data_IF_045210729165
#
_entry.id   IF_045210729165
#
_cell.length_a   1.000
_cell.length_b   1.000
_cell.length_c   1.000
_cell.angle_alpha   90.00
_cell.angle_beta   90.00
_cell.angle_gamma   90.00
#
_symmetry.space_group_name_H-M   'P 1'
#
loop_
_entity.id
_entity.type
_entity.pdbx_description
1 polymer ?
#
# COMPACT_ATOMS: atom_id res chain seq x y z
N UNK A 1 -3.75 0.39 12.05
CA UNK A 1 -4.81 -0.66 11.09
C UNK A 1 -5.83 0.20 10.94
N UNK A 2 -6.06 0.33 10.18
CA UNK A 2 -7.44 0.58 9.10
C UNK A 2 -8.65 -0.35 8.65
N UNK A 3 -10.19 0.02 8.68
CA UNK A 3 -10.99 -1.13 7.84
C UNK A 3 -11.75 -0.76 7.09
N UNK A 4 -12.20 -1.20 6.18
CA UNK A 4 -13.11 -1.12 4.89
C UNK A 4 -14.27 -1.97 5.24
N UNK A 5 -15.66 -1.17 5.64
CA UNK A 5 -16.55 -2.46 6.01
C UNK A 5 -16.98 -3.17 4.83
N UNK A 6 -17.25 -2.55 3.68
CA UNK A 6 -18.07 -3.57 2.68
C UNK A 6 -17.17 -4.65 2.45
N UNK A 7 -16.38 -5.22 2.05
CA UNK A 7 -15.20 -6.54 2.44
C UNK A 7 -14.86 -6.77 3.25
N UNK A 8 -14.49 -6.26 4.43
CA UNK A 8 -14.20 -6.26 5.76
C UNK A 8 -12.43 -6.43 5.78
N UNK A 9 -11.90 -5.97 4.39
CA UNK A 9 -10.50 -5.63 4.60
C UNK A 9 -10.05 -4.68 5.77
N UNK A 10 -9.05 -5.33 6.29
CA UNK A 10 -7.75 -4.64 6.72
C UNK A 10 -6.33 -3.71 6.29
N UNK A 11 -6.56 -2.75 5.89
CA UNK A 11 -5.52 -2.19 5.62
C UNK A 11 -4.59 -1.11 6.84
N UNK A 12 -3.14 -2.27 6.62
CA UNK A 12 -2.19 -1.45 7.48
C UNK A 12 -1.17 -0.30 6.79
N UNK A 13 -0.94 0.58 7.36
CA UNK A 13 0.03 1.70 7.33
C UNK A 13 0.81 1.83 8.26
N UNK A 14 2.23 1.43 7.60
CA UNK A 14 3.66 1.34 8.47
C UNK A 14 4.32 2.89 7.94
N UNK A 15 5.29 3.19 9.13
CA UNK A 15 5.94 4.28 8.70
C UNK A 15 7.57 4.48 9.18
N UNK A 16 8.72 4.86 9.23
CA UNK A 16 9.28 5.22 9.90
C UNK A 16 9.15 6.64 10.34
N UNK A 17 9.36 6.48 11.69
CA UNK A 17 8.88 8.05 12.57
C UNK A 17 10.25 8.92 12.33
N UNK A 18 10.96 8.59 12.14
CA UNK A 18 12.29 9.30 11.74
C UNK A 18 12.38 9.95 10.53
N UNK A 19 12.00 9.28 9.42
CA UNK A 19 12.26 9.98 7.75
C UNK A 19 10.70 9.64 7.50
N UNK A 20 9.81 9.35 7.96
CA UNK A 20 8.64 9.74 7.53
C UNK A 20 8.06 9.09 6.05
N UNK A 21 8.70 8.09 5.97
CA UNK A 21 8.93 6.94 4.59
C UNK A 21 7.87 5.66 5.30
N UNK A 22 6.84 5.64 3.99
CA UNK A 22 5.83 5.00 4.85
C UNK A 22 5.54 3.88 3.54
N UNK A 23 4.63 2.45 4.25
CA UNK A 23 4.36 1.32 3.06
C UNK A 23 2.99 1.52 3.81
N UNK A 24 1.94 1.24 2.79
CA UNK A 24 0.56 0.53 3.21
C UNK A 24 0.40 -0.55 2.36
N UNK A 25 -0.22 -1.42 2.78
CA UNK A 25 -0.50 -2.87 2.51
C UNK A 25 -1.64 -3.22 2.40
N UNK A 26 -2.58 -3.52 1.51
CA UNK A 26 -3.80 -4.31 1.02
C UNK A 26 -4.63 -2.87 1.25
N UNK A 27 -4.47 -2.20 0.70
CA UNK A 27 -5.39 -0.76 0.15
C UNK A 27 -6.29 -1.08 -0.24
N UNK A 28 -7.45 -0.57 -0.34
CA UNK A 28 -8.71 -0.66 -0.89
C UNK A 28 -9.15 0.41 -1.90
N UNK A 29 -9.62 0.78 -2.83
CA UNK A 29 -9.68 2.15 -3.78
C UNK A 29 -10.73 2.68 -3.57
N UNK A 30 -11.81 2.46 -2.56
CA UNK A 30 -13.04 2.90 -1.95
C UNK A 30 -12.84 4.41 -0.81
N UNK A 31 -11.46 3.08 -0.37
CA UNK A 31 -10.76 4.44 0.81
C UNK A 31 -9.38 5.35 0.52
N UNK A 32 -9.16 5.22 -0.58
CA UNK A 32 -8.07 5.72 -1.11
C UNK A 32 -8.24 7.53 -0.60
N UNK A 33 -9.21 8.38 -0.34
CA UNK A 33 -9.66 9.33 0.06
C UNK A 33 -8.87 9.24 1.40
N UNK A 34 -9.79 8.49 2.23
CA UNK A 34 -9.12 8.50 3.36
C UNK A 34 -7.53 8.43 4.01
N UNK A 35 -7.25 7.34 2.92
CA UNK A 35 -5.85 7.41 2.97
C UNK A 35 -4.64 8.15 2.78
N UNK A 36 -5.19 8.87 1.47
CA UNK A 36 -4.39 10.26 1.27
C UNK A 36 -4.67 11.18 2.42
N UNK A 37 -6.15 11.34 2.90
CA UNK A 37 -6.07 12.28 4.25
C UNK A 37 -5.42 11.85 5.34
N UNK A 38 -4.80 10.68 5.79
CA UNK A 38 -4.34 10.10 6.95
C UNK A 38 -2.83 10.29 6.85
N UNK A 39 -2.13 10.24 5.21
CA UNK A 39 -0.79 10.05 4.95
C UNK A 39 -0.73 11.83 4.80
N UNK A 40 -1.44 12.75 4.65
CA UNK A 40 -0.83 14.05 4.82
C UNK A 40 -1.22 14.30 6.18
N UNK A 41 -2.03 14.09 6.70
CA UNK A 41 -2.41 14.39 8.86
C UNK A 41 -1.18 14.10 9.04
N UNK A 42 -0.55 13.11 9.00
CA UNK A 42 0.75 12.84 9.34
C UNK A 42 2.05 13.02 8.69
N UNK A 43 2.08 13.99 7.90
CA UNK A 43 3.33 14.27 7.30
C UNK A 43 3.93 12.89 6.55
N UNK A 44 3.32 11.79 6.13
CA UNK A 44 4.25 10.90 5.39
C UNK A 44 4.25 10.91 3.91
N UNK A 45 5.89 10.31 3.84
CA UNK A 45 5.75 9.86 2.48
C UNK A 45 5.60 8.37 1.97
N UNK A 46 4.59 8.13 1.31
CA UNK A 46 4.11 6.92 0.38
C UNK A 46 5.29 6.18 -0.15
N UNK A 47 5.84 5.07 0.07
CA UNK A 47 6.84 4.45 -0.50
C UNK A 47 6.17 3.57 -1.66
N UNK A 48 5.56 2.55 -0.87
CA UNK A 48 4.78 1.88 -1.68
C UNK A 48 3.37 1.45 -1.04
N UNK A 49 2.57 1.15 -1.99
CA UNK A 49 1.49 0.34 -2.17
C UNK A 49 1.22 -1.09 -2.29
N UNK A 50 1.91 -1.84 -1.22
CA UNK A 50 1.88 -3.32 -1.34
C UNK A 50 0.53 -3.87 -1.13
N UNK A 51 0.25 -5.22 -2.31
CA UNK A 51 -1.00 -6.18 -2.02
C UNK A 51 -0.55 -7.41 -1.36
N UNK A 52 -0.74 -8.12 -0.30
CA UNK A 52 -0.47 -9.63 -0.29
C UNK A 52 -0.89 -10.72 -0.86
N UNK A 53 -1.86 -10.36 -1.59
CA UNK A 53 -2.13 -11.74 -2.84
C UNK A 53 -3.01 -10.59 -3.73
N UNK A 54 -3.62 -11.22 -4.83
CA UNK A 54 -4.90 -10.43 -5.95
C UNK A 54 -6.16 -10.82 -5.57
N UNK A 55 -6.98 -9.98 -4.72
CA UNK A 55 -7.73 -10.05 -4.07
C UNK A 55 -8.92 -9.92 -5.18
N UNK A 56 -10.31 -10.95 -4.31
CA UNK A 56 -11.15 -11.10 -5.00
C UNK A 56 -12.56 -10.59 -4.11
N UNK A 57 -12.36 -9.98 -3.63
CA UNK A 57 -13.39 -9.15 -2.31
C UNK A 57 -13.57 -7.80 -2.85
N UNK A 58 -12.35 -7.41 -3.00
CA UNK A 58 -12.21 -6.16 -3.13
C UNK A 58 -11.42 -5.33 -4.23
N UNK A 59 -11.79 -4.15 -4.67
CA UNK A 59 -10.69 -3.50 -5.68
C UNK A 59 -9.05 -2.85 -4.80
N UNK A 60 -8.09 -3.04 -5.54
CA UNK A 60 -6.61 -2.57 -5.06
C UNK A 60 -6.74 -1.06 -5.35
N UNK A 61 -6.25 -0.59 -4.20
CA UNK A 61 -6.42 1.48 -4.18
C UNK A 61 -4.78 1.24 -4.62
N UNK A 62 -3.76 0.68 -4.78
CA UNK A 62 -2.57 0.52 -5.46
C UNK A 62 -2.11 1.58 -6.56
N UNK A 63 -3.38 1.38 -7.43
CA UNK A 63 -2.93 2.32 -8.54
C UNK A 63 -3.51 3.50 -8.58
N UNK A 64 -4.69 3.90 -7.68
CA UNK A 64 -5.02 5.09 -7.44
C UNK A 64 -4.06 6.00 -6.52
N UNK A 65 -3.57 5.55 -5.56
CA UNK A 65 -2.07 6.04 -4.84
C UNK A 65 -1.45 6.13 -5.20
N UNK A 66 -1.01 5.56 -6.73
CA UNK A 66 0.82 5.23 -7.52
C UNK A 66 0.13 6.50 -8.06
N UNK A 67 -1.36 6.66 -9.09
CA UNK A 67 -1.56 8.24 -9.43
C UNK A 67 -1.38 9.50 -8.85
N UNK A 68 -1.63 9.51 -7.57
CA UNK A 68 -1.84 10.31 -7.00
C UNK A 68 -0.79 10.84 -5.90
N UNK A 69 0.34 9.76 -5.81
CA UNK A 69 1.28 10.05 -4.69
C UNK A 69 2.74 9.98 -5.46
N UNK A 70 2.63 9.22 -6.79
CA UNK A 70 4.07 8.68 -7.45
C UNK A 70 4.92 7.51 -6.54
N UNK A 71 4.02 6.70 -5.35
CA UNK A 71 4.11 5.51 -4.87
C UNK A 71 4.57 4.43 -5.84
N UNK A 72 5.21 3.23 -5.59
CA UNK A 72 5.56 2.40 -6.18
C UNK A 72 4.38 1.00 -5.88
N UNK A 73 3.50 0.17 -6.65
CA UNK A 73 3.09 -0.55 -6.27
C UNK A 73 3.91 -1.92 -5.78
N UNK A 74 3.57 -2.79 -5.77
CA UNK A 74 4.17 -3.76 -5.11
C UNK A 74 3.33 -4.94 -4.58
N UNK A 75 3.59 -6.35 -5.50
CA UNK A 75 2.86 -7.60 -5.07
C UNK A 75 3.52 -8.88 -5.55
N UNK A 76 3.06 -9.95 -5.13
CA UNK A 76 4.02 -11.09 -5.57
C UNK A 76 4.05 -11.86 -6.86
N UNK A 77 5.58 -12.45 -7.54
CA UNK A 77 5.46 -12.28 -8.20
C UNK A 77 5.02 -13.65 -8.83
N UNK A 78 4.93 -14.69 -8.16
CA UNK A 78 3.49 -15.71 -8.24
C UNK A 78 1.97 -15.53 -8.20
N UNK A 79 1.48 -14.14 -8.13
CA UNK A 79 0.21 -13.57 -8.27
C UNK A 79 -0.12 -13.39 -9.88
N UNK A 80 0.55 -13.47 -10.78
CA UNK A 80 0.17 -13.39 -12.21
C UNK A 80 -0.17 -11.94 -12.14
N UNK A 81 -0.35 -10.90 -11.44
CA UNK A 81 -0.89 -9.54 -11.78
C UNK A 81 0.45 -8.43 -11.69
N UNK A 82 0.06 -7.63 -12.58
CA UNK A 82 0.67 -6.36 -12.52
C UNK A 82 1.40 -5.29 -11.37
N UNK A 83 2.45 -5.13 -11.38
CA UNK A 83 2.75 -4.17 -10.78
C UNK A 83 3.89 -3.24 -10.69
N UNK A 84 4.82 -2.05 -10.08
CA UNK A 84 5.56 -1.78 -10.45
C UNK A 84 7.41 -2.64 -9.87
N UNK A 85 6.67 -3.62 -8.72
CA UNK A 85 7.45 -4.20 -8.14
C UNK A 85 6.67 -5.90 -7.93
N UNK A 86 7.29 -6.55 -8.30
CA UNK A 86 7.21 -8.18 -8.22
C UNK A 86 8.03 -8.75 -7.22
N UNK A 87 7.63 -9.03 -6.25
CA UNK A 87 8.04 -9.80 -5.34
C UNK A 87 8.33 -11.21 -5.43
N UNK A 88 9.52 -11.59 -5.26
CA UNK A 88 10.03 -12.65 -4.43
C UNK A 88 10.22 -13.53 -3.02
N UNK A 89 10.18 -14.70 -2.87
CA UNK A 89 10.56 -15.07 -1.68
C UNK A 89 11.95 -14.77 -1.20
N UNK A 90 11.95 -13.76 -0.17
CA UNK A 90 13.66 -13.27 0.30
C UNK A 90 13.74 -11.83 -0.22
N UNK A 91 13.11 -11.55 -1.17
CA UNK A 91 13.03 -9.69 -1.79
C UNK A 91 12.82 -9.06 -0.25
N UNK A 92 13.12 -7.88 0.02
CA UNK A 92 12.56 -6.91 1.04
C UNK A 92 12.24 -5.58 0.30
N UNK A 93 11.33 -5.21 1.24
CA UNK A 93 10.48 -3.60 0.90
C UNK A 93 10.77 -2.28 1.70
N UNK A 94 12.37 -2.22 1.21
CA UNK A 94 12.75 -1.32 1.96
C UNK A 94 12.50 0.41 1.96
N UNK A 95 11.81 1.30 3.56
CA UNK A 95 11.56 1.98 3.40
C UNK A 95 12.25 2.91 5.06
N UNK A 96 12.12 4.24 5.11
CA UNK A 96 13.24 4.47 6.19
C UNK A 96 14.41 4.00 6.30
N UNK A 97 14.58 3.56 7.73
CA UNK A 97 15.92 2.99 8.39
C UNK A 97 15.75 1.31 8.56
N UNK A 98 14.22 0.86 7.25
CA UNK A 98 14.40 -0.36 7.76
C UNK A 98 14.24 -1.04 6.05
#
# INVERSE_FOLDING_TARGET
>A
QLFEASSCTYTYLLADAATGDAVIIDPVLETVPRDLRLLRELGLTLRYAANTHCHADHVTGSGALRRALGCRSAISWASGASADLRLRQGEELRFGAF
#
